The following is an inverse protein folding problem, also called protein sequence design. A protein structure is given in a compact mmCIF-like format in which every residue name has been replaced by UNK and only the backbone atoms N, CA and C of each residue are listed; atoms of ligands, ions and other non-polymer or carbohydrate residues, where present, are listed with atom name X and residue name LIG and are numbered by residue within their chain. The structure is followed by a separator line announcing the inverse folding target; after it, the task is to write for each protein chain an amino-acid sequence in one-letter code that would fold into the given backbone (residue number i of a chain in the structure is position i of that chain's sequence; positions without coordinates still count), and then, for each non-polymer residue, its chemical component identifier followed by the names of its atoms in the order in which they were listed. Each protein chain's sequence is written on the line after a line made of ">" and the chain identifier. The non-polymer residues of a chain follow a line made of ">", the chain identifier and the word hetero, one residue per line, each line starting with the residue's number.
data_IF_416634935384
#
_entry.id   IF_416634935384
#
_cell.length_a   1.000
_cell.length_b   1.000
_cell.length_c   1.000
_cell.angle_alpha   90.00
_cell.angle_beta   90.00
_cell.angle_gamma   90.00
#
_symmetry.space_group_name_H-M   'P 1'
#
loop_
_entity.id
_entity.type
_entity.pdbx_description
1 polymer ?
#
# COMPACT_ATOMS: atom_id res chain seq x y z
N UNK A 1 17.86 -8.82 4.51
CA UNK A 1 16.81 -8.81 5.48
C UNK A 1 16.42 -7.67 6.95
N UNK A 2 16.37 -7.07 6.95
CA UNK A 2 16.24 -6.21 8.18
C UNK A 2 14.26 -5.77 8.12
N UNK A 3 13.42 -6.22 9.12
CA UNK A 3 12.86 -5.79 9.80
C UNK A 3 12.50 -6.58 10.77
N UNK A 4 12.76 -5.82 11.91
CA UNK A 4 12.22 -6.55 13.73
C UNK A 4 11.08 -5.49 13.63
N UNK A 5 9.63 -6.13 14.10
CA UNK A 5 8.88 -5.17 14.62
C UNK A 5 9.46 -5.46 15.99
N UNK A 6 9.45 -4.32 16.87
CA UNK A 6 8.86 -3.76 18.65
C UNK A 6 8.66 -2.72 18.49
N UNK A 7 7.56 -2.36 18.96
CA UNK A 7 6.43 -1.14 19.20
C UNK A 7 7.15 -0.17 20.26
N UNK A 8 7.69 1.16 19.21
CA UNK A 8 8.39 2.14 19.91
C UNK A 8 6.74 2.74 19.70
N UNK A 9 6.34 3.50 21.00
CA UNK A 9 5.33 4.43 20.85
C UNK A 9 6.13 5.71 20.35
N UNK A 10 5.65 6.56 19.19
CA UNK A 10 6.14 7.23 18.09
C UNK A 10 5.84 8.96 19.10
N UNK A 11 6.78 9.77 19.19
CA UNK A 11 6.22 11.05 19.89
C UNK A 11 5.23 11.74 18.66
N UNK A 12 4.27 12.51 18.87
CA UNK A 12 2.94 13.04 18.17
C UNK A 12 3.42 13.76 16.97
N UNK A 13 4.82 14.20 17.06
CA UNK A 13 5.08 14.95 15.67
C UNK A 13 5.38 13.68 14.73
N UNK A 14 5.84 13.11 14.94
CA UNK A 14 6.60 11.53 14.07
C UNK A 14 4.96 11.20 13.56
N UNK A 15 4.05 10.84 14.33
CA UNK A 15 2.57 10.47 14.48
C UNK A 15 2.16 11.45 13.17
N UNK A 16 1.92 12.56 13.17
CA UNK A 16 1.64 13.85 12.81
C UNK A 16 2.43 13.90 10.94
N UNK A 17 3.73 13.66 11.13
CA UNK A 17 4.15 13.46 9.64
C UNK A 17 4.43 12.26 9.06
N UNK A 18 3.88 11.36 9.75
CA UNK A 18 3.72 9.83 8.97
C UNK A 18 2.50 10.39 8.29
N UNK A 19 1.35 10.66 9.19
CA UNK A 19 -0.28 10.84 7.94
C UNK A 19 -0.21 11.51 7.16
N UNK A 20 0.73 12.81 7.01
CA UNK A 20 0.79 13.77 5.68
C UNK A 20 1.24 13.07 4.65
N UNK A 21 2.07 12.11 4.64
CA UNK A 21 2.93 11.62 3.59
C UNK A 21 1.35 10.01 2.78
N UNK A 22 1.19 9.56 4.19
CA UNK A 22 0.07 8.72 3.84
C UNK A 22 -1.15 8.87 3.08
N UNK A 23 -1.26 10.25 3.59
CA UNK A 23 -2.41 10.69 3.22
C UNK A 23 -2.36 11.43 1.30
N UNK A 24 -1.00 11.90 1.58
CA UNK A 24 -0.79 12.66 0.07
C UNK A 24 -0.45 11.60 -1.20
N UNK A 25 0.22 10.31 -0.68
CA UNK A 25 -0.05 9.68 -1.57
C UNK A 25 -1.18 8.57 -2.01
N UNK A 26 -1.92 8.55 -0.88
CA UNK A 26 -3.57 7.93 -0.85
C UNK A 26 -4.33 9.06 -1.66
N UNK A 27 -4.29 10.41 -2.03
CA UNK A 27 -4.99 11.51 -2.48
C UNK A 27 -4.39 11.30 -3.81
N UNK A 28 -3.19 11.29 -4.02
CA UNK A 28 -2.54 11.10 -5.54
C UNK A 28 -3.07 10.04 -6.60
N UNK A 29 -2.49 8.91 -5.76
CA UNK A 29 -3.68 7.64 -6.06
C UNK A 29 -4.75 7.69 -6.50
N UNK A 30 -5.97 7.93 -5.27
CA UNK A 30 -7.22 8.13 -5.61
C UNK A 30 -7.58 8.87 -6.62
N UNK A 31 -7.19 9.87 -6.91
CA UNK A 31 -6.86 10.93 -8.35
C UNK A 31 -6.85 10.21 -9.15
N UNK A 32 -5.61 9.80 -9.52
CA UNK A 32 -5.08 9.41 -10.66
C UNK A 32 -6.11 8.56 -10.80
N UNK A 33 -6.68 7.20 -10.81
CA UNK A 33 -7.37 6.19 -10.60
C UNK A 33 -8.30 6.82 -11.20
N UNK A 34 -9.35 7.90 -10.16
CA UNK A 34 -10.68 8.32 -10.48
C UNK A 34 -10.52 9.06 -12.30
N UNK A 35 -9.39 9.47 -12.51
CA UNK A 35 -9.12 10.01 -13.69
C UNK A 35 -8.89 9.44 -14.93
N UNK A 36 -8.37 8.25 -14.67
CA UNK A 36 -8.42 6.93 -15.88
C UNK A 36 -9.25 6.18 -15.84
N UNK A 37 -9.97 5.82 -14.92
CA UNK A 37 -10.83 4.80 -14.93
C UNK A 37 -12.64 5.17 -14.47
N UNK A 38 -12.80 6.45 -14.57
CA UNK A 38 -13.90 7.20 -13.69
C UNK A 38 -14.26 6.57 -12.74
N UNK A 39 -15.52 7.30 -11.65
CA UNK A 39 -15.37 7.45 -10.10
C UNK A 39 -16.57 6.46 -9.87
N UNK A 40 -17.67 5.63 -10.87
CA UNK A 40 -18.54 5.52 -10.20
C UNK A 40 -18.32 3.72 -10.14
N UNK A 41 -17.60 3.74 -10.73
CA UNK A 41 -16.88 1.74 -10.65
C UNK A 41 -15.62 1.75 -9.61
N UNK A 42 -14.91 2.74 -9.14
CA UNK A 42 -13.78 3.03 -8.49
C UNK A 42 -13.58 2.68 -6.94
N UNK A 43 -13.64 0.97 -6.27
CA UNK A 43 -13.47 0.63 -5.73
C UNK A 43 -11.90 0.46 -4.69
N UNK A 44 -11.24 0.70 -4.33
CA UNK A 44 -10.08 1.23 -3.10
C UNK A 44 -10.16 1.11 -1.99
N UNK A 45 -9.22 -0.19 -1.35
CA UNK A 45 -9.41 -0.34 0.10
C UNK A 45 -8.16 0.25 0.01
N UNK A 46 -8.05 1.17 1.28
CA UNK A 46 -6.99 1.59 1.56
C UNK A 46 -6.47 1.88 3.00
N UNK A 47 -5.35 2.02 3.88
CA UNK A 47 -5.21 2.24 5.13
C UNK A 47 -5.84 3.37 5.89
N UNK A 48 -5.52 4.26 5.48
CA UNK A 48 -5.75 5.61 5.98
C UNK A 48 -7.46 6.12 5.92
N UNK A 49 -8.09 6.92 6.86
CA UNK A 49 -9.13 7.05 6.91
C UNK A 49 -9.50 8.88 7.02
N UNK A 50 -10.11 9.40 6.49
CA UNK A 50 -11.06 10.39 6.38
C UNK A 50 -11.35 11.03 8.26
N UNK A 51 -11.39 10.40 8.78
CA UNK A 51 -12.24 10.48 10.32
C UNK A 51 -11.03 11.16 11.21
N UNK A 52 -9.76 11.20 11.32
CA UNK A 52 -8.34 11.93 11.44
C UNK A 52 -8.49 12.94 11.19
N UNK A 53 -8.60 13.37 9.50
CA UNK A 53 -8.07 14.55 9.35
C UNK A 53 -9.56 15.37 9.51
N UNK A 54 -10.75 14.86 9.71
CA UNK A 54 -11.78 15.88 9.56
C UNK A 54 -11.93 16.80 11.22
N UNK A 55 -10.63 16.72 12.13
CA UNK A 55 -11.17 17.25 13.30
C UNK A 55 -10.07 18.99 13.29
N UNK A 56 -11.10 19.50 14.07
CA UNK A 56 -11.02 20.74 13.88
C UNK A 56 -9.47 21.51 14.02
N UNK A 57 -8.50 20.74 14.24
CA UNK A 57 -6.49 20.58 14.94
C UNK A 57 -6.15 20.39 13.69
N UNK A 58 -6.77 20.01 12.46
CA UNK A 58 -5.79 19.50 11.33
C UNK A 58 -5.86 20.71 10.19
N UNK A 59 -5.71 21.79 10.14
CA UNK A 59 -6.18 22.59 9.04
C UNK A 59 -5.04 23.12 8.43
N UNK A 60 -3.59 23.04 9.31
CA UNK A 60 -2.33 23.16 8.89
C UNK A 60 -1.50 22.18 7.92
N UNK A 61 -2.43 20.91 8.89
CA UNK A 61 -2.01 19.63 8.40
C UNK A 61 -2.59 19.10 6.76
N UNK A 62 -3.52 19.81 6.64
CA UNK A 62 -4.52 19.69 5.22
C UNK A 62 -3.69 20.31 4.15
N UNK A 63 -3.52 21.82 4.67
CA UNK A 63 -2.61 22.42 3.79
C UNK A 63 -1.63 21.99 3.18
N UNK A 64 -0.81 21.28 4.12
CA UNK A 64 0.55 20.73 4.30
C UNK A 64 0.62 19.60 3.02
N UNK A 65 -0.74 18.67 3.31
CA UNK A 65 -0.76 17.72 2.58
C UNK A 65 -1.00 17.97 1.25
N UNK A 66 -2.45 18.95 1.06
CA UNK A 66 -2.59 19.67 -0.50
C UNK A 66 -1.36 20.08 -1.39
N UNK A 67 -0.79 21.38 -0.84
CA UNK A 67 0.98 21.34 -0.96
C UNK A 67 1.50 20.60 -1.55
N UNK A 68 2.02 19.39 -1.60
CA UNK A 68 2.40 18.40 -1.44
C UNK A 68 1.85 17.39 -2.44
N UNK A 69 0.42 17.21 -2.74
CA UNK A 69 0.02 16.75 -3.34
C UNK A 69 -0.20 17.35 -4.82
N UNK A 70 -0.51 18.86 -5.03
CA UNK A 70 0.04 20.03 -6.22
C UNK A 70 1.25 19.70 -6.51
N UNK A 71 2.35 19.77 -5.53
CA UNK A 71 3.93 19.90 -6.15
C UNK A 71 4.19 18.48 -6.78
N UNK A 72 3.71 17.05 -6.25
CA UNK A 72 3.97 16.23 -6.96
C UNK A 72 2.94 15.77 -8.01
N UNK A 73 2.02 16.36 -8.54
CA UNK A 73 0.71 16.17 -9.78
C UNK A 73 2.01 16.97 -10.57
N UNK A 74 2.15 18.48 -10.03
CA UNK A 74 2.83 19.64 -11.43
C UNK A 74 3.72 18.56 -11.92
N UNK A 75 4.45 17.84 -12.16
CA UNK A 75 5.73 16.50 -12.30
C UNK A 75 4.67 15.24 -13.09
N UNK A 76 3.67 15.24 -13.09
CA UNK A 76 2.78 13.92 -13.02
C UNK A 76 2.65 13.69 -15.06
N UNK A 77 2.94 14.68 -15.82
CA UNK A 77 2.91 14.42 -17.33
C UNK A 77 4.07 14.16 -17.76
N UNK A 78 5.45 14.21 -17.35
CA UNK A 78 6.33 13.75 -17.54
C UNK A 78 6.69 12.19 -17.67
N UNK A 79 5.75 11.69 -16.60
CA UNK A 79 5.04 10.55 -16.38
C UNK A 79 4.07 9.24 -16.99
N UNK A 80 3.65 10.71 -18.03
CA UNK A 80 2.22 10.29 -18.92
C UNK A 80 1.14 10.23 -18.08
N UNK A 81 1.00 10.68 -16.19
CA UNK A 81 -0.28 10.25 -15.46
C UNK A 81 -1.04 11.81 -15.99
N UNK A 82 -2.76 11.88 -15.51
CA UNK A 82 -3.10 12.78 -15.74
C UNK A 82 -2.78 14.07 -14.45
N UNK A 83 -2.53 15.53 -15.15
CA UNK A 83 -2.47 16.45 -14.23
C UNK A 83 -3.78 17.01 -14.03
N UNK A 84 -4.02 17.67 -13.30
CA UNK A 84 -5.38 18.44 -12.43
C UNK A 84 -4.96 19.77 -13.38
N UNK A 85 -6.00 20.65 -14.25
CA UNK A 85 -5.75 21.65 -14.58
C UNK A 85 -5.89 23.09 -13.63
N UNK A 86 -6.36 22.74 -12.72
CA UNK A 86 -5.84 23.78 -11.51
C UNK A 86 -5.62 22.98 -10.13
N UNK A 87 -4.46 23.46 -9.36
CA UNK A 87 -4.75 22.92 -8.47
C UNK A 87 -5.55 22.61 -7.13
N UNK A 88 -5.79 21.55 -6.90
CA UNK A 88 -6.68 20.67 -5.75
C UNK A 88 -6.74 21.52 -4.71
N UNK A 89 -7.58 21.61 -4.36
CA UNK A 89 -7.86 22.25 -2.92
C UNK A 89 -8.26 21.43 -2.19
N UNK A 90 -8.73 21.48 -0.74
CA UNK A 90 -8.82 21.14 0.40
C UNK A 90 -9.86 19.96 -0.01
N UNK A 91 -10.65 20.67 -0.32
CA UNK A 91 -12.05 19.73 -0.88
C UNK A 91 -11.92 18.24 -1.67
N UNK A 92 -11.01 18.75 -2.86
CA UNK A 92 -10.93 18.17 -3.96
C UNK A 92 -9.67 16.69 -2.90
N UNK A 93 -8.97 17.14 -2.16
CA UNK A 93 -8.13 16.26 -1.65
C UNK A 93 -8.57 15.05 -0.64
N UNK A 94 -9.76 15.96 0.10
CA UNK A 94 -10.55 14.54 1.42
C UNK A 94 -11.66 14.20 0.41
N UNK A 95 -12.25 14.68 -0.50
CA UNK A 95 -13.16 13.91 -1.60
C UNK A 95 -12.18 12.80 -2.52
N UNK A 96 -10.67 12.96 -2.45
CA UNK A 96 -9.81 11.66 -2.76
C UNK A 96 -9.36 10.84 -2.43
N UNK A 97 -9.06 11.18 -0.76
CA UNK A 97 -8.84 10.18 0.28
C UNK A 97 -10.35 9.52 0.79
N UNK A 98 -10.99 10.19 0.89
CA UNK A 98 -12.61 9.60 1.32
C UNK A 98 -13.26 8.98 0.25
N UNK A 99 -12.69 8.38 -1.06
CA UNK A 99 -12.64 7.51 -1.89
C UNK A 99 -12.56 6.04 -1.28
N UNK A 100 -11.07 6.17 -0.61
CA UNK A 100 -10.60 5.18 -0.50
C UNK A 100 -11.43 4.40 0.90
N UNK A 101 -12.49 4.03 0.65
CA UNK A 101 -13.64 3.27 1.83
C UNK A 101 -14.26 2.16 1.78
N UNK A 102 -13.44 1.19 0.64
CA UNK A 102 -14.37 0.16 0.41
C UNK A 102 -13.53 -0.82 1.58
N UNK A 103 -14.34 -1.50 1.76
CA UNK A 103 -14.24 -3.15 2.87
C UNK A 103 -13.15 -4.46 1.40
N UNK A 104 -13.63 -4.22 0.49
CA UNK A 104 -13.06 -5.39 -0.71
C UNK A 104 -14.29 -6.61 -0.95
N UNK A 105 -13.91 -7.77 -1.13
CA UNK A 105 -14.76 -8.85 -0.98
C UNK A 105 -14.24 -9.70 -2.11
N UNK A 106 -15.29 -10.79 -2.08
CA UNK A 106 -15.68 -11.77 -2.94
C UNK A 106 -16.07 -11.82 -4.68
N UNK A 107 -16.08 -10.22 -4.94
CA UNK A 107 -16.56 -9.93 -6.05
C UNK A 107 -16.30 -8.92 -6.76
N UNK A 108 -16.27 -8.60 -7.80
CA UNK A 108 -15.92 -7.17 -8.45
C UNK A 108 -13.95 -6.95 -8.27
N UNK A 109 -13.72 -5.83 -8.92
CA UNK A 109 -12.64 -5.40 -8.87
C UNK A 109 -12.47 -4.52 -7.94
N UNK A 110 -11.35 -4.36 -6.88
CA UNK A 110 -10.81 -3.92 -5.85
C UNK A 110 -9.31 -2.95 -6.19
N UNK A 111 -9.17 -2.26 -5.77
CA UNK A 111 -7.74 -1.68 -5.76
C UNK A 111 -7.21 -1.63 -4.44
N UNK A 112 -6.28 -2.16 -4.36
CA UNK A 112 -6.01 -2.00 -3.17
C UNK A 112 -4.40 -1.10 -2.31
N UNK A 113 -4.31 -0.39 -2.07
CA UNK A 113 -3.42 0.34 -1.81
C UNK A 113 -2.68 0.68 -0.14
N UNK A 114 -1.55 0.45 0.20
CA UNK A 114 -0.82 0.33 1.18
C UNK A 114 -0.01 2.01 0.77
N UNK A 115 -0.18 3.30 1.52
CA UNK A 115 0.13 4.66 1.11
C UNK A 115 1.84 4.31 1.54
N UNK A 116 2.41 3.84 2.48
CA UNK A 116 3.53 3.66 3.21
C UNK A 116 4.04 2.80 3.90
N UNK A 117 3.90 1.46 3.17
CA UNK A 117 4.27 0.30 3.30
C UNK A 117 6.07 0.04 4.42
N UNK A 118 5.90 0.19 5.75
CA UNK A 118 7.48 0.07 6.22
C UNK A 118 7.47 1.20 7.04
N UNK A 119 6.04 2.12 7.17
CA UNK A 119 6.51 3.63 8.21
C UNK A 119 7.79 4.02 9.19
N UNK A 120 7.87 3.03 10.05
CA UNK A 120 9.01 2.81 10.50
C UNK A 120 10.28 3.49 9.64
N UNK A 121 10.22 2.52 8.89
CA UNK A 121 11.69 2.59 8.08
C UNK A 121 11.87 4.01 8.05
N UNK A 122 10.61 4.54 6.63
CA UNK A 122 10.42 5.93 6.46
C UNK A 122 10.77 6.73 7.38
N UNK A 123 10.52 6.80 8.40
CA UNK A 123 11.19 7.70 9.97
C UNK A 123 12.44 7.43 10.29
N UNK A 124 13.29 6.42 9.91
CA UNK A 124 14.57 6.60 9.89
C UNK A 124 15.24 6.75 9.18
N UNK A 125 14.46 6.70 7.79
CA UNK A 125 15.43 7.40 6.17
C UNK A 125 15.73 5.68 5.56
N UNK A 126 15.28 4.60 5.87
CA UNK A 126 15.53 3.99 6.22
C UNK A 126 14.57 3.22 4.54
N UNK A 127 13.87 1.96 4.25
CA UNK A 127 13.56 1.14 3.50
C UNK A 127 12.13 1.31 3.75
N UNK A 128 11.29 2.02 2.52
CA UNK A 128 9.63 2.08 2.83
C UNK A 128 9.10 1.82 1.36
N UNK A 129 8.09 1.36 1.02
CA UNK A 129 6.99 1.37 -0.19
C UNK A 129 6.15 1.67 -0.42
N UNK A 130 5.88 2.07 -1.54
CA UNK A 130 4.05 2.76 -2.38
C UNK A 130 3.80 1.53 -2.70
N UNK A 131 3.16 0.30 -2.08
CA UNK A 131 2.35 -0.79 -2.70
C UNK A 131 0.85 -0.14 -3.36
N UNK A 132 0.37 -1.09 -4.52
CA UNK A 132 -0.65 -0.51 -5.12
C UNK A 132 -0.76 -2.13 -5.72
N UNK A 133 -2.03 -2.48 -5.71
CA UNK A 133 -2.52 -3.83 -5.91
C UNK A 133 -3.82 -3.49 -6.90
N UNK A 134 -4.25 -4.73 -7.65
CA UNK A 134 -5.52 -4.92 -8.49
C UNK A 134 -6.08 -5.98 -8.24
N UNK A 135 -7.16 -6.12 -6.89
CA UNK A 135 -7.72 -7.67 -7.08
C UNK A 135 -9.24 -7.78 -7.78
N UNK A 136 -9.57 -8.96 -8.36
CA UNK A 136 -10.56 -8.92 -9.18
C UNK A 136 -11.60 -10.77 -8.76
N UNK A 137 -12.66 -10.33 -8.09
CA UNK A 137 -13.12 -11.65 -7.69
C UNK A 137 -12.63 -12.36 -6.61
N UNK A 138 -11.53 -11.81 -5.77
CA UNK A 138 -10.40 -12.67 -5.02
C UNK A 138 -9.25 -12.70 -5.37
N UNK A 139 -9.34 -12.64 -6.36
CA UNK A 139 -7.20 -13.15 -7.38
C UNK A 139 -6.49 -11.91 -7.55
N UNK A 140 -5.24 -11.07 -7.25
CA UNK A 140 -4.89 -10.56 -7.20
C UNK A 140 -4.27 -10.89 -8.68
N UNK A 141 -4.15 -9.34 -9.25
CA UNK A 141 -4.10 -9.80 -10.76
C UNK A 141 -2.79 -9.04 -11.38
N UNK A 142 -2.57 -7.96 -10.67
CA UNK A 142 -1.68 -6.57 -10.98
C UNK A 142 -1.05 -6.33 -9.18
N UNK A 143 0.10 -6.06 -9.10
CA UNK A 143 1.24 -5.10 -8.62
C UNK A 143 2.51 -4.63 -8.28
N UNK A 144 2.24 -3.44 -7.55
CA UNK A 144 3.26 -2.37 -8.00
C UNK A 144 3.71 -2.03 -6.97
N UNK A 145 4.95 -2.01 -6.41
CA UNK A 145 5.94 -1.36 -5.27
C UNK A 145 6.89 -0.22 -5.92
N UNK A 146 6.55 1.05 -5.26
CA UNK A 146 7.45 1.78 -5.49
C UNK A 146 8.39 1.96 -4.82
N UNK A 147 9.83 1.41 -4.62
CA UNK A 147 10.50 1.75 -3.61
C UNK A 147 11.52 2.38 -3.71
N UNK A 148 11.41 4.26 -3.09
CA UNK A 148 12.18 5.22 -3.77
C UNK A 148 13.67 4.92 -2.56
N UNK A 149 13.82 4.26 -1.58
CA UNK A 149 14.73 4.42 -0.88
C UNK A 149 15.97 2.97 -1.44
N UNK A 150 15.31 2.14 -2.10
CA UNK A 150 15.88 0.79 -2.66
C UNK A 150 16.99 1.24 -3.13
N UNK A 151 18.20 1.37 -2.64
CA UNK A 151 20.00 1.01 -3.33
C UNK A 151 19.62 -0.18 -4.10
N UNK A 152 19.83 -0.15 -5.06
CA UNK A 152 20.24 -0.70 -6.25
C UNK A 152 21.63 -0.91 -6.15
N UNK A 153 22.44 -1.20 -5.07
CA UNK A 153 23.86 -1.65 -4.94
C UNK A 153 24.04 -3.31 -5.48
N UNK A 154 24.59 -3.41 -6.68
CA UNK A 154 24.65 -4.42 -7.43
C UNK A 154 25.08 -6.18 -7.08
N UNK A 155 24.84 -6.19 -5.50
CA UNK A 155 24.56 -7.40 -4.71
C UNK A 155 23.53 -7.48 -5.14
N UNK A 156 22.72 -8.68 -5.67
CA UNK A 156 21.74 -9.25 -5.71
C UNK A 156 21.55 -9.90 -4.33
N UNK A 157 20.69 -9.33 -3.56
CA UNK A 157 20.40 -9.91 -2.76
C UNK A 157 18.86 -10.77 -3.09
N UNK A 158 19.80 -11.97 -2.75
CA UNK A 158 19.00 -13.37 -2.97
C UNK A 158 18.05 -14.14 -1.78
N UNK A 159 16.59 -13.05 -1.44
CA UNK A 159 15.81 -13.40 -0.27
C UNK A 159 15.42 -14.82 -1.35
N UNK A 160 16.30 -15.96 -0.79
CA UNK A 160 15.83 -17.50 -1.07
C UNK A 160 14.30 -17.78 -0.44
N UNK A 161 14.31 -16.94 1.18
CA UNK A 161 12.89 -17.32 1.76
C UNK A 161 12.80 -16.09 2.66
N UNK A 162 11.34 -15.84 2.33
CA UNK A 162 10.99 -14.37 3.55
C UNK A 162 9.77 -15.33 4.43
N UNK A 163 9.96 -15.57 5.26
CA UNK A 163 8.78 -15.62 7.00
C UNK A 163 8.39 -14.13 7.30
N UNK A 164 7.21 -14.35 7.61
CA UNK A 164 6.79 -13.58 8.16
C UNK A 164 5.68 -14.14 9.55
N UNK A 165 5.95 -14.26 10.56
CA UNK A 165 4.92 -15.21 11.46
C UNK A 165 3.93 -14.06 11.99
N UNK A 166 2.73 -14.64 12.15
CA UNK A 166 1.62 -14.33 12.98
C UNK A 166 1.53 -13.84 14.09
N UNK A 167 1.53 -12.68 14.45
CA UNK A 167 1.17 -12.94 16.34
C UNK A 167 -0.02 -13.71 16.51
N UNK A 168 -0.64 -14.12 17.58
CA UNK A 168 -1.57 -14.88 17.34
C UNK A 168 -2.94 -14.03 17.68
N UNK A 169 -2.67 -12.73 17.82
CA UNK A 169 -4.09 -11.73 17.83
C UNK A 169 -3.88 -10.93 16.27
N UNK A 170 -2.94 -10.65 15.78
CA UNK A 170 -2.71 -9.88 14.71
C UNK A 170 -3.41 -10.37 13.35
N UNK A 171 -4.05 -9.45 12.89
CA UNK A 171 -4.63 -9.62 11.39
C UNK A 171 -3.81 -9.19 10.11
N UNK A 172 -3.42 -9.86 9.85
CA UNK A 172 -2.50 -9.36 8.34
C UNK A 172 -3.59 -8.34 7.30
N UNK A 173 -3.46 -7.42 7.32
CA UNK A 173 -3.88 -6.31 5.89
C UNK A 173 -4.14 -7.10 4.67
N UNK A 174 -4.73 -6.71 3.71
CA UNK A 174 -4.65 -7.07 2.54
C UNK A 174 -3.12 -6.48 1.77
N UNK A 175 -3.03 -4.93 2.18
CA UNK A 175 -2.33 -4.50 1.38
C UNK A 175 -0.84 -4.47 1.80
N UNK A 176 -0.89 -5.08 2.93
CA UNK A 176 0.82 -5.31 3.33
C UNK A 176 1.30 -6.45 2.29
N UNK A 177 0.49 -7.07 1.52
CA UNK A 177 0.45 -8.31 1.15
C UNK A 177 0.41 -8.15 -0.91
N UNK A 178 -0.93 -7.50 -1.18
CA UNK A 178 -0.96 -8.47 -2.24
C UNK A 178 0.01 -7.83 -3.37
N UNK A 179 0.32 -6.51 -3.46
CA UNK A 179 1.18 -6.13 -4.40
C UNK A 179 2.85 -7.17 -4.71
N UNK A 180 3.05 -7.74 -3.51
CA UNK A 180 4.32 -8.37 -3.28
C UNK A 180 4.04 -9.58 -3.54
N UNK A 181 2.73 -10.83 -3.59
CA UNK A 181 2.04 -11.80 -3.69
C UNK A 181 2.22 -12.13 -5.20
N UNK A 182 2.12 -11.12 -6.08
CA UNK A 182 1.59 -11.27 -7.43
C UNK A 182 3.03 -10.85 -8.40
N UNK A 183 3.85 -10.32 -7.32
CA UNK A 183 5.16 -9.67 -8.02
C UNK A 183 6.22 -11.32 -7.54
N UNK A 184 6.14 -11.54 -6.82
CA UNK A 184 6.89 -13.06 -6.51
C UNK A 184 6.56 -14.34 -7.18
N UNK A 185 5.16 -14.25 -7.58
CA UNK A 185 4.50 -15.56 -8.26
C UNK A 185 4.73 -15.51 -9.70
N UNK A 186 4.79 -14.13 -10.14
CA UNK A 186 4.71 -13.86 -11.45
C UNK A 186 6.76 -13.92 -11.67
N UNK A 187 7.07 -13.92 -10.71
CA UNK A 187 8.72 -13.56 -10.68
C UNK A 187 9.00 -15.47 -10.82
N UNK A 188 8.26 -16.49 -10.80
CA UNK A 188 8.13 -18.28 -10.50
C UNK A 188 8.39 -18.76 -9.13
N UNK A 189 8.71 -17.62 -8.21
CA UNK A 189 7.84 -17.88 -6.67
C UNK A 189 6.64 -18.63 -6.33
N UNK A 190 6.62 -18.77 -5.00
CA UNK A 190 5.79 -19.02 -4.25
C UNK A 190 5.39 -18.19 -2.95
N UNK A 191 3.80 -18.22 -2.81
CA UNK A 191 3.76 -17.64 -1.80
C UNK A 191 2.67 -18.01 -0.74
N UNK A 192 2.75 -18.57 -0.23
CA UNK A 192 1.85 -19.49 0.73
C UNK A 192 1.49 -18.56 2.27
N UNK A 193 0.39 -19.40 3.62
CA UNK A 193 0.50 -19.47 4.57
C UNK A 193 1.60 -20.59 5.27
N UNK A 194 1.66 -20.64 6.98
CA UNK A 194 2.65 -21.61 7.07
C UNK A 194 2.49 -22.62 6.74
N UNK A 195 1.25 -23.08 6.87
CA UNK A 195 0.41 -24.28 6.47
C UNK A 195 0.71 -24.99 4.85
N UNK A 196 1.19 -23.75 3.99
CA UNK A 196 1.58 -24.31 2.25
C UNK A 196 0.16 -24.12 1.94
N UNK A 197 -0.82 -23.38 2.46
CA UNK A 197 -2.06 -22.61 1.80
C UNK A 197 -2.04 -21.48 1.07
N UNK A 198 -2.33 -21.34 -0.29
CA UNK A 198 -2.67 -20.17 -1.04
C UNK A 198 -3.27 -18.83 0.16
N UNK A 199 -2.68 -17.76 0.10
CA UNK A 199 -4.00 -16.57 0.44
C UNK A 199 -4.92 -16.37 0.15
N UNK A 200 -5.49 -16.24 0.78
CA UNK A 200 -7.24 -15.76 0.23
C UNK A 200 -7.83 -13.86 0.18
N UNK A 201 -7.78 -13.65 -0.51
CA UNK A 201 -7.59 -12.12 -0.72
C UNK A 201 -9.32 -11.82 -1.29
N UNK A 202 -10.29 -13.09 -1.05
CA UNK A 202 -12.06 -12.58 -0.94
C UNK A 202 -12.56 -12.32 -0.08
N UNK A 203 -11.91 -12.23 1.43
CA UNK A 203 -12.33 -12.07 2.34
C UNK A 203 -12.78 -10.69 3.61
N UNK A 204 -12.24 -9.99 2.35
CA UNK A 204 -12.51 -8.34 2.76
C UNK A 204 -11.09 -7.63 3.01
N UNK A 205 -10.99 -6.39 3.95
CA UNK A 205 -9.77 -5.95 4.68
C UNK A 205 -8.45 -6.79 4.91
N UNK A 206 -9.06 -7.94 5.59
CA UNK A 206 -8.23 -9.13 6.69
C UNK A 206 -7.80 -10.27 5.85
N UNK A 207 -6.40 -10.75 6.24
CA UNK A 207 -6.27 -12.03 5.21
C UNK A 207 -6.87 -13.10 6.59
N UNK A 208 -8.05 -13.60 5.91
CA UNK A 208 -8.41 -14.42 7.11
C UNK A 208 -8.40 -15.75 7.58
N UNK A 209 -7.89 -16.55 8.21
CA UNK A 209 -7.81 -18.43 8.21
C UNK A 209 -6.43 -18.38 8.68
N UNK A 210 -5.21 -17.22 7.91
CA UNK A 210 -3.85 -17.77 7.98
C UNK A 210 -3.63 -18.47 9.07
N UNK A 211 -2.65 -19.82 8.49
CA UNK A 211 -1.98 -20.72 9.78
C UNK A 211 -0.59 -19.76 9.39
N UNK A 212 -0.29 -19.71 10.88
CA UNK A 212 0.66 -19.08 11.42
C UNK A 212 1.77 -17.97 10.53
N UNK A 213 1.09 -17.40 9.89
CA UNK A 213 1.93 -16.22 9.45
C UNK A 213 1.62 -16.31 7.67
N UNK A 214 2.83 -15.68 7.03
CA UNK A 214 3.12 -16.10 5.62
C UNK A 214 4.24 -16.37 4.82
N UNK A 215 4.82 -17.29 4.01
CA UNK A 215 6.23 -17.53 3.78
C UNK A 215 6.09 -17.10 2.03
N UNK A 216 7.02 -16.79 1.32
CA UNK A 216 7.47 -16.44 0.18
C UNK A 216 8.69 -17.01 0.07
N UNK A 217 9.05 -18.05 -1.09
CA UNK A 217 10.09 -18.34 -1.61
C UNK A 217 10.61 -18.20 -2.83
N UNK A 218 11.84 -18.34 -2.99
CA UNK A 218 12.03 -19.12 -4.86
C UNK A 218 12.19 -20.33 -4.29
N UNK A 219 11.21 -20.80 -6.12
CA UNK A 219 11.27 -22.43 -6.66
C UNK A 219 11.79 -22.60 -7.11
N UNK A 220 12.47 -23.84 -6.55
CA UNK A 220 13.91 -24.62 -6.77
C UNK A 220 13.50 -25.17 -8.30
N UNK A 221 14.11 -24.83 -8.98
CA UNK A 221 14.24 -25.42 -11.06
C UNK A 221 15.03 -26.77 -9.82
N UNK A 222 13.80 -27.85 -9.78
CA UNK A 222 14.75 -28.72 -10.27
C UNK A 222 15.21 -29.28 -11.42
N UNK A 223 16.23 -29.16 -11.64
CA UNK A 223 17.34 -29.38 -12.85
C UNK A 223 16.68 -31.09 -13.22
N UNK A 224 15.77 -31.89 -13.86
CA UNK A 224 15.46 -32.91 -14.24
C UNK A 224 16.64 -33.70 -15.12
#
# INVERSE_FOLDING_TARGET
>A
MVLHDMSLNPNQAVVGKLSENDWGVQAIVSWVLAEVFGTQNLSIVAEEDTDSLSKSESLGLLDSVSNAVNEALSEARKYGLPKPDKPLGSHDILKAIGRCNSTGGPKGRHWVLDPVDGTLGFVRGDQYAVALALIEDGKVLLGVLGCPNYSVKKERLHAEVFIKFAQSSYKEKIWDHAAGVVIVEEAGGVVTDAGGRKLDFSKGVYLEGLDRGIIACSRLTTSS
#
